data_IF_200023664525
#
_entry.id   IF_200023664525
#
_cell.length_a   1.000
_cell.length_b   1.000
_cell.length_c   1.000
_cell.angle_alpha   90.00
_cell.angle_beta   90.00
_cell.angle_gamma   90.00
#
_symmetry.space_group_name_H-M   'P 1'
#
loop_
_entity.id
_entity.type
_entity.pdbx_description
1 polymer ?
#
# COMPACT_ATOMS: atom_id res chain seq x y z
N UNK A 1 -14.24 -8.57 -35.70
CA UNK A 1 -13.00 -8.68 -34.85
C UNK A 1 -13.23 -7.29 -34.01
N UNK A 2 -13.61 -6.36 -33.54
CA UNK A 2 -13.19 -5.36 -32.74
C UNK A 2 -14.03 -5.57 -31.22
N UNK A 3 -14.69 -6.30 -30.93
CA UNK A 3 -14.94 -6.31 -29.91
C UNK A 3 -14.51 -6.83 -28.50
N UNK A 4 -13.61 -7.69 -28.89
CA UNK A 4 -12.68 -8.82 -27.93
C UNK A 4 -11.90 -7.45 -27.04
N UNK A 5 -10.92 -6.74 -27.93
CA UNK A 5 -10.43 -5.64 -26.81
C UNK A 5 -10.64 -4.73 -26.15
N UNK A 6 -11.96 -4.30 -26.60
CA UNK A 6 -12.77 -3.39 -25.92
C UNK A 6 -13.82 -3.91 -24.27
N UNK A 7 -13.41 -5.18 -24.34
CA UNK A 7 -14.13 -5.75 -23.49
C UNK A 7 -12.89 -6.23 -22.52
N UNK A 8 -11.70 -6.61 -22.92
CA UNK A 8 -10.61 -6.49 -21.36
C UNK A 8 -10.85 -5.21 -21.09
N UNK A 9 -10.49 -4.13 -21.63
CA UNK A 9 -9.94 -3.03 -21.17
C UNK A 9 -11.28 -2.34 -20.52
N UNK A 10 -12.79 -2.38 -20.46
CA UNK A 10 -13.70 -2.01 -19.61
C UNK A 10 -13.44 -3.07 -18.58
N UNK A 11 -13.25 -4.34 -18.33
CA UNK A 11 -13.09 -5.53 -17.11
C UNK A 11 -12.10 -5.15 -16.50
N UNK A 12 -10.73 -4.62 -16.97
CA UNK A 12 -9.82 -4.02 -16.27
C UNK A 12 -10.35 -3.13 -15.84
N UNK A 13 -11.02 -1.40 -16.02
CA UNK A 13 -11.39 -0.42 -14.78
C UNK A 13 -12.21 -0.58 -14.37
N UNK A 14 -13.64 -1.66 -14.32
CA UNK A 14 -14.29 -1.95 -13.76
C UNK A 14 -13.63 -2.66 -12.39
N UNK A 15 -13.10 -3.42 -12.43
CA UNK A 15 -12.20 -4.00 -11.48
C UNK A 15 -11.63 -3.68 -10.62
N UNK A 16 -10.71 -1.93 -11.20
CA UNK A 16 -9.96 -1.38 -10.76
C UNK A 16 -10.57 -0.29 -10.06
N UNK A 17 -11.99 0.15 -10.91
CA UNK A 17 -12.97 1.05 -9.90
C UNK A 17 -13.66 0.42 -8.39
N UNK A 18 -13.74 -0.70 -8.78
CA UNK A 18 -13.96 -1.34 -7.28
C UNK A 18 -13.65 -1.38 -6.44
N UNK A 19 -11.81 -1.74 -6.79
CA UNK A 19 -10.96 -1.60 -5.76
C UNK A 19 -10.77 -0.06 -5.23
N UNK A 20 -10.34 1.07 -6.30
CA UNK A 20 -10.80 2.18 -5.72
C UNK A 20 -11.63 2.42 -4.64
N UNK A 21 -13.24 2.59 -5.11
CA UNK A 21 -14.27 2.70 -4.14
C UNK A 21 -14.32 2.23 -2.87
N UNK A 22 -13.29 0.96 -2.57
CA UNK A 22 -13.67 0.07 -1.35
C UNK A 22 -12.54 0.66 -0.60
N UNK A 23 -11.32 1.04 -1.18
CA UNK A 23 -10.08 1.52 -0.45
C UNK A 23 -10.57 2.96 0.20
N UNK A 24 -11.18 3.75 -0.36
CA UNK A 24 -11.47 5.32 0.54
C UNK A 24 -11.32 5.37 1.80
N UNK A 25 -11.93 4.38 2.48
CA UNK A 25 -12.00 4.53 3.97
C UNK A 25 -10.42 4.15 4.36
N UNK A 26 -9.88 3.17 3.82
CA UNK A 26 -8.91 2.74 4.57
C UNK A 26 -7.68 3.36 4.32
N UNK A 27 -7.69 4.12 2.78
CA UNK A 27 -6.57 5.32 2.95
C UNK A 27 -6.76 6.48 3.99
N UNK A 28 -7.95 6.59 4.76
CA UNK A 28 -7.88 8.06 4.90
C UNK A 28 -7.94 7.53 6.58
N UNK A 29 -7.81 6.29 6.77
CA UNK A 29 -8.24 5.80 8.27
C UNK A 29 -6.47 6.37 8.98
N UNK A 30 -5.16 6.34 8.11
CA UNK A 30 -4.21 6.06 8.60
C UNK A 30 -3.38 7.59 9.08
N UNK A 31 -4.74 9.09 8.44
CA UNK A 31 -4.92 10.11 8.64
C UNK A 31 -5.45 10.45 10.14
N UNK A 32 -6.61 10.19 10.37
CA UNK A 32 -7.87 10.38 10.93
C UNK A 32 -7.73 9.79 12.34
N UNK A 33 -7.42 8.56 12.18
CA UNK A 33 -7.16 7.55 13.43
C UNK A 33 -6.40 8.34 14.75
N UNK A 34 -5.26 8.33 14.55
CA UNK A 34 -4.26 9.07 15.24
C UNK A 34 -4.23 9.95 15.76
N UNK A 35 -5.23 11.36 14.89
CA UNK A 35 -5.72 11.86 15.10
C UNK A 35 -6.54 12.85 15.78
N UNK A 36 -7.70 11.64 15.82
CA UNK A 36 -9.17 11.69 17.04
C UNK A 36 -9.43 10.27 17.78
N UNK A 37 -8.57 9.89 18.17
CA UNK A 37 -8.44 8.77 19.33
C UNK A 37 -10.23 8.52 19.79
N UNK A 38 -10.15 9.54 20.50
CA UNK A 38 -11.66 9.63 21.65
C UNK A 38 -12.55 9.46 20.36
N UNK A 39 -12.85 10.23 19.60
CA UNK A 39 -13.62 9.76 18.47
C UNK A 39 -14.26 7.99 18.14
N UNK A 40 -13.33 7.70 18.45
CA UNK A 40 -13.09 6.02 18.09
C UNK A 40 -13.16 5.46 19.45
N UNK A 41 -13.19 5.73 20.59
CA UNK A 41 -12.98 4.89 21.89
C UNK A 41 -11.89 4.47 21.68
N UNK A 42 -10.82 4.87 21.36
CA UNK A 42 -9.34 4.12 21.28
C UNK A 42 -8.15 4.66 21.73
N UNK A 43 -7.04 3.73 22.42
CA UNK A 43 -5.53 5.06 22.86
C UNK A 43 -5.02 4.70 21.39
N UNK A 44 -3.47 4.72 22.16
CA UNK A 44 -2.62 5.12 20.98
C UNK A 44 -1.48 4.10 20.72
N UNK A 45 -2.17 2.73 21.97
CA UNK A 45 -1.64 1.55 22.11
C UNK A 45 -2.43 0.68 20.92
N UNK A 46 -3.79 0.49 21.23
CA UNK A 46 -4.82 0.12 20.02
C UNK A 46 -4.91 0.78 19.17
N UNK A 47 -4.50 2.22 18.45
CA UNK A 47 -4.26 2.54 17.18
C UNK A 47 -2.59 1.82 16.30
N UNK A 48 -1.86 1.56 17.01
CA UNK A 48 -0.63 0.92 16.42
C UNK A 48 -1.11 -0.42 16.07
N UNK A 49 -2.04 -1.27 17.03
CA UNK A 49 -2.33 -2.59 16.37
C UNK A 49 -3.45 -2.66 15.30
N UNK A 50 -4.48 -1.57 15.21
CA UNK A 50 -5.44 -1.18 14.47
C UNK A 50 -4.46 -1.01 13.03
N UNK A 51 -3.99 -0.08 13.02
CA UNK A 51 -3.39 0.37 11.73
C UNK A 51 -2.39 -1.22 11.06
N UNK A 52 -1.93 -2.19 12.11
CA UNK A 52 -1.20 -3.23 11.55
C UNK A 52 -2.07 -4.07 10.77
N UNK A 53 -3.10 -4.26 12.12
CA UNK A 53 -3.42 -6.26 12.14
C UNK A 53 -3.97 -6.36 10.49
N UNK A 54 -4.58 -5.76 9.75
CA UNK A 54 -4.96 -5.54 8.30
C UNK A 54 -3.78 -5.85 7.45
N UNK A 55 -2.61 -6.00 7.87
CA UNK A 55 -2.04 -6.80 6.66
C UNK A 55 -1.03 -8.05 6.90
N UNK A 56 -1.46 -8.08 8.21
CA UNK A 56 -1.28 -9.75 9.00
C UNK A 56 -2.25 -10.51 8.10
N UNK A 57 -3.41 -10.60 8.29
CA UNK A 57 -4.92 -11.46 7.59
C UNK A 57 -4.53 -10.99 6.17
N UNK A 58 -3.80 -10.19 5.79
CA UNK A 58 -3.56 -10.51 4.17
C UNK A 58 -2.53 -11.64 3.72
N UNK A 59 -1.08 -11.27 4.82
CA UNK A 59 -0.57 -12.30 4.32
C UNK A 59 -0.54 -13.80 4.39
N UNK A 60 -1.39 -14.27 5.55
CA UNK A 60 -2.31 -15.12 5.79
C UNK A 60 -3.17 -15.65 5.05
N UNK A 61 -3.91 -14.76 4.24
CA UNK A 61 -5.42 -14.79 3.67
C UNK A 61 -4.80 -15.15 1.51
N UNK A 62 -3.90 -14.72 1.29
CA UNK A 62 -3.97 -15.11 0.23
C UNK A 62 -3.92 -16.05 -0.61
N UNK A 63 -3.60 -17.06 0.31
CA UNK A 63 -3.26 -19.16 0.03
C UNK A 63 -4.84 -19.60 -0.36
N UNK A 64 -5.80 -18.59 0.40
CA UNK A 64 -7.87 -19.13 0.64
C UNK A 64 -7.81 -18.95 -0.67
N UNK A 65 -7.64 -17.32 -1.34
CA UNK A 65 -8.40 -16.52 -2.78
C UNK A 65 -8.45 -17.34 -3.93
N UNK A 66 -7.50 -18.09 -4.53
CA UNK A 66 -7.84 -18.91 -5.45
C UNK A 66 -8.35 -19.96 -5.49
N UNK A 67 -8.82 -20.85 -4.24
CA UNK A 67 -9.56 -22.01 -4.28
C UNK A 67 -10.94 -21.62 -3.71
N UNK A 68 -11.45 -20.31 -3.34
CA UNK A 68 -12.35 -19.77 -2.84
C UNK A 68 -13.51 -18.91 -4.36
N UNK A 69 -12.21 -18.37 -5.27
CA UNK A 69 -12.96 -18.05 -6.73
C UNK A 69 -13.01 -19.27 -7.39
N UNK A 70 -13.00 -20.28 -7.55
CA UNK A 70 -12.75 -21.69 -8.07
C UNK A 70 -14.37 -21.88 -7.83
N UNK A 71 -14.20 -22.05 -6.59
CA UNK A 71 -15.76 -22.34 -5.96
C UNK A 71 -16.74 -21.62 -6.28
N UNK A 72 -16.54 -20.27 -5.47
CA UNK A 72 -17.99 -19.38 -5.71
C UNK A 72 -18.02 -18.37 -7.27
N UNK A 73 -16.68 -18.34 -7.89
CA UNK A 73 -16.50 -17.63 -9.25
C UNK A 73 -15.91 -16.01 -8.94
N UNK A 74 -14.89 -15.35 -9.62
CA UNK A 74 -14.32 -14.60 -9.57
C UNK A 74 -14.97 -13.08 -8.65
N UNK A 75 -15.90 -12.88 -9.91
CA UNK A 75 -16.76 -12.31 -9.85
C UNK A 75 -17.46 -11.74 -8.23
N UNK A 76 -17.96 -12.94 -8.23
CA UNK A 76 -19.61 -13.30 -7.05
C UNK A 76 -18.18 -13.14 -5.86
N UNK A 77 -17.42 -13.77 -5.56
CA UNK A 77 -16.06 -13.52 -4.50
C UNK A 77 -15.89 -11.83 -4.67
N UNK A 78 -15.45 -11.57 -5.83
CA UNK A 78 -14.85 -9.91 -5.48
C UNK A 78 -16.43 -9.13 -5.07
N UNK A 79 -17.26 -9.00 -5.53
CA UNK A 79 -18.69 -8.50 -5.09
C UNK A 79 -19.00 -9.17 -3.30
N UNK A 80 -18.67 -10.35 -2.78
CA UNK A 80 -18.80 -10.58 -1.77
C UNK A 80 -17.51 -9.75 -0.75
N UNK A 81 -16.77 -9.47 -0.97
CA UNK A 81 -15.91 -8.94 -0.72
C UNK A 81 -15.76 -7.01 -1.28
N UNK A 82 -15.96 -6.86 -1.89
CA UNK A 82 -16.76 -5.38 -1.66
C UNK A 82 -17.82 -4.96 -0.99
N UNK A 83 -18.94 -5.92 -0.53
CA UNK A 83 -19.75 -5.89 0.74
C UNK A 83 -18.64 -6.07 1.64
N UNK A 84 -17.95 -6.31 1.98
CA UNK A 84 -16.89 -6.73 3.71
C UNK A 84 -16.20 -5.64 3.71
N UNK A 85 -15.65 -5.58 2.52
CA UNK A 85 -15.14 -3.87 2.83
C UNK A 85 -15.48 -2.60 3.05
N UNK A 86 -16.84 -2.43 2.49
CA UNK A 86 -17.36 -1.09 2.36
C UNK A 86 -18.15 -1.43 4.08
N UNK A 87 -18.30 -2.54 4.58
CA UNK A 87 -19.06 -2.54 5.57
C UNK A 87 -18.16 -2.17 6.73
N UNK A 88 -17.03 -2.56 6.19
CA UNK A 88 -15.57 -2.34 7.22
C UNK A 88 -15.26 -1.09 7.77
N UNK A 89 -15.28 -0.52 6.53
CA UNK A 89 -15.70 1.47 6.14
C UNK A 89 -16.64 1.73 7.15
N UNK A 90 -18.11 1.44 6.83
CA UNK A 90 -19.10 1.79 7.78
C UNK A 90 -18.58 1.14 9.11
N UNK A 91 -18.04 0.38 9.68
CA UNK A 91 -17.91 0.22 11.32
C UNK A 91 -17.42 1.23 11.92
N UNK A 92 -16.07 1.91 11.05
CA UNK A 92 -15.78 3.13 11.79
C UNK A 92 -16.59 4.12 11.76
N UNK A 93 -17.37 4.48 11.13
CA UNK A 93 -18.75 5.53 10.98
C UNK A 93 -19.69 5.16 12.29
N UNK A 94 -19.50 4.33 12.28
CA UNK A 94 -20.85 3.75 13.29
C UNK A 94 -20.90 3.23 14.50
N UNK A 95 -19.46 2.26 14.71
CA UNK A 95 -18.90 1.42 16.14
C UNK A 95 -17.77 2.40 16.27
N UNK A 96 -17.40 1.58 17.69
CA UNK A 96 -16.85 2.64 18.54
C UNK A 96 -15.90 1.46 19.31
N UNK A 97 -14.43 1.76 20.19
CA UNK A 97 -14.17 0.68 20.93
C UNK A 97 -13.43 -0.40 20.04
N UNK A 98 -11.94 -0.90 20.87
CA UNK A 98 -11.12 -1.01 20.25
C UNK A 98 -11.64 -3.03 19.70
N UNK A 99 -12.30 -3.61 20.42
CA UNK A 99 -12.93 -5.13 19.58
C UNK A 99 -13.71 -4.69 18.51
N UNK A 100 -14.40 -3.71 18.52
CA UNK A 100 -15.26 -3.89 17.01
C UNK A 100 -14.73 -3.34 16.01
N UNK A 101 -13.71 -2.62 15.98
CA UNK A 101 -12.68 -1.94 15.32
C UNK A 101 -11.60 -2.77 14.83
N UNK A 102 -11.20 -3.76 15.37
CA UNK A 102 -10.10 -4.81 15.32
C UNK A 102 -10.82 -6.01 14.19
N UNK A 103 -12.05 -6.25 14.37
CA UNK A 103 -12.92 -7.07 13.38
C UNK A 103 -13.29 -6.12 12.50
N UNK A 104 -13.26 -5.00 12.29
CA UNK A 104 -13.38 -4.37 10.87
C UNK A 104 -12.45 -4.26 10.46
N UNK A 105 -10.65 -4.35 10.92
CA UNK A 105 -9.84 -4.19 10.52
C UNK A 105 -9.18 -5.55 9.80
N UNK A 106 -9.33 -6.75 10.33
CA UNK A 106 -9.47 -7.77 9.95
C UNK A 106 -10.47 -8.36 8.73
N UNK A 107 -12.03 -7.71 9.02
CA UNK A 107 -12.68 -7.59 7.45
C UNK A 107 -12.03 -7.33 6.69
N UNK A 108 -11.21 -5.70 6.66
CA UNK A 108 -10.57 -5.09 5.69
C UNK A 108 -9.83 -5.88 5.02
N UNK A 109 -8.40 -6.62 5.86
CA UNK A 109 -7.59 -6.90 5.26
C UNK A 109 -8.05 -8.19 4.29
N UNK A 110 -8.89 -9.45 4.72
CA UNK A 110 -9.68 -10.08 4.23
C UNK A 110 -10.10 -9.96 2.50
N UNK A 111 -10.78 -8.36 2.85
CA UNK A 111 -11.69 -8.35 1.42
C UNK A 111 -10.05 -7.57 0.85
N UNK A 112 -9.62 -6.80 1.40
CA UNK A 112 -8.52 -6.15 -0.09
C UNK A 112 -7.85 -7.37 -0.67
N UNK A 113 -7.33 -7.94 0.53
CA UNK A 113 -6.68 -9.16 -0.22
C UNK A 113 -7.10 -9.96 -1.03
N UNK A 114 -8.66 -10.26 -1.23
CA UNK A 114 -9.45 -10.91 -2.67
C UNK A 114 -9.80 -9.63 -3.54
N UNK A 115 -10.19 -8.34 -3.40
CA UNK A 115 -10.52 -8.15 -4.05
C UNK A 115 -9.14 -7.66 -5.13
N UNK A 116 -7.71 -7.64 -4.42
CA UNK A 116 -6.15 -7.19 -5.16
C UNK A 116 -6.16 -8.14 -5.82
N UNK A 117 -6.12 -9.47 -5.72
CA UNK A 117 -5.93 -10.71 -6.37
C UNK A 117 -6.83 -10.63 -7.54
N UNK A 118 -8.06 -10.73 -7.37
CA UNK A 118 -9.35 -10.49 -8.51
C UNK A 118 -8.63 -9.31 -9.79
N UNK A 119 -8.73 -8.20 -8.90
CA UNK A 119 -8.61 -7.23 -10.02
C UNK A 119 -7.08 -7.65 -10.71
N UNK A 120 -5.96 -7.96 -9.90
CA UNK A 120 -4.88 -8.06 -10.85
C UNK A 120 -5.20 -9.73 -11.87
N UNK A 121 -6.05 -10.39 -11.29
CA UNK A 121 -6.37 -11.24 -12.51
C UNK A 121 -7.60 -10.96 -13.68
N UNK A 122 -8.29 -9.84 -13.15
CA UNK A 122 -8.80 -8.88 -14.48
C UNK A 122 -7.64 -8.49 -15.33
N UNK A 123 -7.06 -8.06 -15.10
CA UNK A 123 -5.59 -6.69 -15.51
C UNK A 123 -5.03 -7.84 -16.69
N UNK A 124 -4.37 -9.16 -15.76
CA UNK A 124 -3.73 -9.69 -16.99
C UNK A 124 -4.65 -10.53 -17.65
N UNK A 125 -5.60 -10.99 -17.84
CA UNK A 125 -6.57 -11.79 -18.59
C UNK A 125 -6.73 -11.87 -20.18
N UNK A 126 -5.44 -10.47 -20.56
CA UNK A 126 -5.30 -10.31 -21.79
C UNK A 126 -3.72 -9.98 -22.38
N UNK A 127 -3.17 -11.15 -22.46
CA UNK A 127 -1.68 -11.57 -22.81
C UNK A 127 -1.24 -10.21 -23.49
N UNK A 128 -2.07 -10.43 -24.38
CA UNK A 128 -1.11 -9.31 -25.81
C UNK A 128 -0.36 -8.09 -25.27
N UNK A 129 -1.58 -7.50 -24.10
CA UNK A 129 -1.37 -6.14 -23.74
C UNK A 129 -1.24 -5.84 -21.89
N UNK A 130 -0.60 -6.92 -21.46
CA UNK A 130 -0.74 -6.94 -20.16
C UNK A 130 -0.31 -5.48 -19.32
N UNK A 131 1.20 -4.94 -19.55
CA UNK A 131 1.56 -3.76 -18.97
C UNK A 131 0.58 -2.92 -19.63
N UNK A 132 -0.38 -2.54 -20.24
CA UNK A 132 -1.44 -1.64 -20.38
C UNK A 132 -2.24 -1.86 -19.78
N UNK A 133 -2.76 -3.14 -19.78
CA UNK A 133 -3.75 -3.19 -18.55
C UNK A 133 -3.26 -3.60 -16.65
N UNK A 134 -1.99 -3.26 -17.26
CA UNK A 134 -1.65 -3.45 -15.32
C UNK A 134 -1.55 -1.95 -15.25
N UNK A 135 -0.75 -1.11 -16.20
CA UNK A 135 -0.66 0.78 -15.97
C UNK A 135 -2.18 0.89 -15.90
N UNK A 136 -3.69 0.65 -16.49
CA UNK A 136 -4.47 1.72 -16.47
C UNK A 136 -5.30 0.67 -15.24
N UNK A 137 -4.61 -0.49 -14.67
CA UNK A 137 -5.73 -0.68 -13.51
C UNK A 137 -5.03 -0.22 -12.02
N UNK A 138 -4.01 0.04 -12.21
CA UNK A 138 -3.16 0.87 -10.99
C UNK A 138 -3.63 2.13 -10.97
N UNK A 139 -3.80 2.93 -12.73
CA UNK A 139 -3.90 4.27 -12.52
C UNK A 139 -5.23 4.35 -11.79
N UNK A 140 -6.21 3.74 -12.19
CA UNK A 140 -7.38 3.82 -11.89
C UNK A 140 -8.07 3.29 -10.47
N UNK A 141 -7.43 2.41 -10.14
CA UNK A 141 -7.70 1.75 -8.75
C UNK A 141 -7.16 2.74 -7.46
N UNK A 142 -5.96 3.68 -7.61
CA UNK A 142 -5.26 4.42 -7.21
C UNK A 142 -5.89 5.82 -6.64
N UNK A 143 -7.18 5.93 -7.90
CA UNK A 143 -7.78 7.45 -7.71
C UNK A 143 -8.82 7.62 -6.52
N UNK A 144 -8.79 6.44 -5.88
CA UNK A 144 -10.16 5.94 -4.82
C UNK A 144 -8.94 6.73 -3.93
N UNK A 145 -7.87 6.47 -3.33
CA UNK A 145 -7.31 6.78 -2.12
C UNK A 145 -6.90 7.92 -2.37
N UNK A 146 -6.74 8.73 -3.62
CA UNK A 146 -5.95 10.11 -4.11
C UNK A 146 -6.99 11.07 -3.95
N UNK A 147 -8.51 10.70 -3.80
CA UNK A 147 -9.91 11.46 -3.25
C UNK A 147 -9.74 10.86 -2.09
N UNK A 148 -9.54 10.17 -1.53
CA UNK A 148 -9.81 9.88 -0.03
C UNK A 148 -8.89 10.86 0.95
N UNK A 149 -7.98 11.03 0.87
CA UNK A 149 -6.95 11.42 1.28
C UNK A 149 -6.79 12.81 0.99
N UNK A 150 -7.00 13.60 -0.55
CA UNK A 150 -6.99 14.69 -1.14
C UNK A 150 -8.55 15.80 -0.57
N UNK A 151 -9.72 14.77 -0.05
CA UNK A 151 -10.65 15.55 0.00
C UNK A 151 -10.99 15.05 1.37
N UNK A 152 -10.31 14.45 1.91
CA UNK A 152 -10.65 13.74 3.51
C UNK A 152 -10.52 14.43 4.73
N UNK A 153 -9.34 15.59 4.66
CA UNK A 153 -9.12 16.47 5.68
C UNK A 153 -10.47 17.54 5.44
N UNK A 154 -10.53 18.16 4.45
CA UNK A 154 -11.80 18.87 4.28
C UNK A 154 -13.44 18.17 4.73
N UNK A 155 -13.47 17.06 4.08
CA UNK A 155 -14.45 16.58 4.45
C UNK A 155 -14.67 16.19 5.62
N UNK A 156 -13.58 15.49 6.87
CA UNK A 156 -13.59 15.59 8.47
C UNK A 156 -13.90 16.69 8.95
N UNK A 157 -13.24 18.26 8.59
CA UNK A 157 -13.39 19.42 9.27
C UNK A 157 -14.76 19.33 8.97
N UNK A 158 -15.97 19.09 7.62
CA UNK A 158 -17.12 20.01 7.41
C UNK A 158 -18.44 18.54 8.22
N UNK A 159 -17.95 17.03 8.20
CA UNK A 159 -18.91 16.49 8.87
C UNK A 159 -18.52 15.37 10.31
N UNK A 160 -17.10 15.68 10.43
CA UNK A 160 -16.42 14.77 11.76
C UNK A 160 -15.97 13.75 11.36
N UNK A 161 -15.38 12.99 11.91
CA UNK A 161 -13.80 12.21 11.90
C UNK A 161 -14.74 10.97 11.74
N UNK A 162 -16.10 10.72 12.27
CA UNK A 162 -17.05 9.16 11.60
C UNK A 162 -17.45 9.29 10.67
N UNK A 163 -18.04 10.55 10.53
CA UNK A 163 -19.37 10.94 9.28
C UNK A 163 -18.57 10.05 7.98
N UNK A 164 -16.98 10.79 7.47
CA UNK A 164 -16.44 10.93 6.66
C UNK A 164 -16.45 9.48 6.47
N UNK A 165 -16.40 8.52 7.26
CA UNK A 165 -16.62 6.83 6.86
C UNK A 165 -17.86 6.19 6.46
N UNK A 166 -18.81 6.77 7.22
CA UNK A 166 -19.86 6.74 6.85
C UNK A 166 -20.17 6.97 5.13
N UNK A 167 -19.64 8.07 4.57
CA UNK A 167 -20.07 8.73 3.28
C UNK A 167 -19.22 7.78 2.48
N UNK A 168 -17.58 7.26 2.84
CA UNK A 168 -16.84 6.34 2.28
C UNK A 168 -17.31 5.02 1.90
N UNK A 169 -18.12 4.50 3.62
CA UNK A 169 -18.32 3.40 3.25
C UNK A 169 -19.82 3.33 2.38
N UNK A 170 -20.79 4.18 2.44
CA UNK A 170 -21.70 3.77 1.57
C UNK A 170 -21.34 4.09 0.06
N UNK A 171 -20.08 4.89 -0.61
CA UNK A 171 -19.79 4.84 -2.02
C UNK A 171 -18.92 3.90 -2.16
N UNK A 172 -18.38 3.35 -0.94
CA UNK A 172 -17.92 1.65 -1.32
C UNK A 172 -19.04 0.83 -1.82
N UNK A 173 -20.33 0.92 -1.07
CA UNK A 173 -21.06 -0.38 -1.91
C UNK A 173 -21.47 -0.32 -3.22
N UNK A 174 -21.23 1.12 -4.14
CA UNK A 174 -21.35 1.27 -5.55
C UNK A 174 -20.32 0.11 -5.59
N UNK A 175 -19.41 -0.67 -5.27
CA UNK A 175 -18.26 -1.27 -6.14
C UNK A 175 -19.35 -2.65 -6.23
N UNK A 176 -20.25 -2.80 -5.49
CA UNK A 176 -21.02 -4.03 -5.45
C UNK A 176 -21.93 -4.65 -6.80
N UNK A 177 -22.71 -3.88 -7.55
CA UNK A 177 -23.10 -3.79 -8.63
C UNK A 177 -22.07 -3.97 -10.05
N UNK A 178 -20.88 -3.41 -9.55
CA UNK A 178 -20.46 -3.22 -10.40
C UNK A 178 -19.06 -4.40 -10.39
N UNK A 179 -19.09 -4.96 -9.44
CA UNK A 179 -18.28 -6.18 -9.39
C UNK A 179 -19.04 -7.47 -9.75
N UNK A 180 -20.61 -7.21 -9.77
CA UNK A 180 -21.35 -8.64 -10.35
C UNK A 180 -21.40 -8.35 -11.85
N UNK A 181 -21.08 -7.08 -12.21
CA UNK A 181 -20.91 -6.58 -14.30
C UNK A 181 -19.93 -7.62 -14.52
N UNK A 182 -18.66 -7.94 -13.97
CA UNK A 182 -18.12 -8.77 -14.23
C UNK A 182 -17.57 -9.89 -14.65
N UNK A 183 -16.77 -10.85 -15.55
CA UNK A 183 -17.76 -12.04 -16.26
C UNK A 183 -16.85 -12.94 -14.98
N UNK A 184 -17.57 -14.24 -15.31
CA UNK A 184 -16.36 -14.95 -14.55
C UNK A 184 -15.75 -15.68 -15.20
N UNK A 185 -14.54 -15.51 -14.91
CA UNK A 185 -12.90 -15.67 -14.89
C UNK A 185 -13.09 -17.72 -14.94
N UNK A 186 -12.75 -18.27 -16.18
CA UNK A 186 -12.50 -19.30 -16.18
C UNK A 186 -10.71 -19.55 -16.21
N UNK A 187 -10.61 -20.09 -15.18
CA UNK A 187 -9.25 -20.65 -14.61
C UNK A 187 -8.33 -21.17 -15.63
N UNK A 188 -7.59 -20.76 -16.29
CA UNK A 188 -6.45 -21.48 -16.89
C UNK A 188 -5.79 -21.88 -15.61
N UNK A 189 -5.48 -23.61 -15.12
CA UNK A 189 -4.94 -23.64 -13.94
C UNK A 189 -3.38 -23.19 -14.58
N UNK A 190 -3.05 -22.33 -14.07
CA UNK A 190 -1.35 -22.07 -13.62
C UNK A 190 -1.70 -22.05 -12.24
N UNK A 191 -1.39 -23.11 -11.39
CA UNK A 191 -0.93 -23.36 -9.90
C UNK A 191 0.48 -22.44 -10.36
N UNK A 192 0.09 -21.54 -9.45
CA UNK A 192 1.54 -20.78 -8.79
C UNK A 192 1.65 -21.39 -7.83
N UNK A 193 3.22 -22.34 -7.77
CA UNK A 193 3.54 -23.10 -6.60
C UNK A 193 3.78 -22.36 -5.60
N UNK A 194 3.09 -22.70 -4.60
CA UNK A 194 3.25 -22.47 -3.58
C UNK A 194 4.87 -22.65 -2.84
N UNK A 195 5.94 -22.28 -3.80
CA UNK A 195 6.95 -22.44 -3.10
C UNK A 195 7.62 -21.48 -1.57
N UNK A 196 6.58 -21.78 -0.42
CA UNK A 196 7.07 -21.22 0.41
C UNK A 196 7.65 -20.96 1.00
N UNK A 197 8.81 -21.79 1.15
CA UNK A 197 10.32 -21.40 1.98
C UNK A 197 11.39 -20.47 1.49
N UNK A 198 11.25 -19.91 -0.49
CA UNK A 198 12.15 -19.11 -0.73
C UNK A 198 11.45 -17.54 -0.39
N UNK A 199 10.94 -17.34 -0.42
CA UNK A 199 9.31 -16.13 0.04
C UNK A 199 10.30 -15.32 1.15
N UNK A 200 10.62 -16.32 2.46
CA UNK A 200 11.57 -16.12 3.74
C UNK A 200 12.83 -16.36 3.87
N UNK A 201 13.66 -16.07 2.86
CA UNK A 201 15.00 -15.89 3.11
C UNK A 201 15.83 -14.76 3.44
N UNK A 202 16.59 -14.60 4.20
CA UNK A 202 17.17 -13.00 4.93
C UNK A 202 18.39 -13.19 4.05
N UNK A 203 18.30 -12.02 3.41
CA UNK A 203 18.96 -11.86 2.20
C UNK A 203 19.04 -10.21 1.99
N UNK A 204 20.32 -9.56 1.87
CA UNK A 204 20.78 -8.15 1.77
C UNK A 204 19.40 -6.98 1.06
N UNK A 205 18.56 -7.84 -0.09
CA UNK A 205 17.66 -7.07 -0.64
C UNK A 205 16.52 -7.21 0.04
N UNK A 206 16.28 -8.25 0.69
CA UNK A 206 15.20 -7.94 1.57
C UNK A 206 14.75 -7.71 2.67
N UNK A 207 16.21 -7.71 3.17
CA UNK A 207 16.34 -7.04 4.24
C UNK A 207 15.85 -5.10 3.82
N UNK A 208 16.81 -4.84 3.17
CA UNK A 208 16.22 -3.29 2.35
C UNK A 208 15.27 -3.23 2.28
N UNK A 209 14.53 -3.85 1.35
CA UNK A 209 12.91 -3.64 1.24
C UNK A 209 12.25 -3.59 2.34
N UNK A 210 12.52 -4.33 3.45
CA UNK A 210 11.65 -4.99 4.87
C UNK A 210 12.13 -3.49 5.56
N UNK A 211 13.20 -2.64 5.54
CA UNK A 211 13.77 -1.59 6.46
C UNK A 211 12.90 -0.46 5.84
N UNK A 212 13.41 -0.20 4.34
CA UNK A 212 12.40 0.74 3.45
C UNK A 212 11.03 0.93 3.31
N UNK A 213 10.60 -0.47 2.96
CA UNK A 213 8.93 -0.11 3.60
C UNK A 213 8.37 -0.10 5.46
N UNK A 214 9.30 -0.32 6.18
CA UNK A 214 9.18 0.13 7.34
C UNK A 214 9.20 1.36 8.12
N UNK A 215 10.56 2.30 7.28
CA UNK A 215 10.30 3.64 7.91
C UNK A 215 9.38 4.39 6.88
N UNK A 216 9.79 4.41 5.56
CA UNK A 216 9.17 5.17 4.49
C UNK A 216 7.23 4.95 4.20
N UNK A 217 7.30 3.79 4.57
CA UNK A 217 5.90 3.19 4.19
C UNK A 217 5.09 3.24 5.97
N UNK A 218 5.82 2.48 6.18
CA UNK A 218 4.46 1.81 7.85
C UNK A 218 5.06 3.06 8.46
N UNK A 219 6.03 3.57 9.18
CA UNK A 219 5.95 4.33 10.35
C UNK A 219 5.66 6.18 9.56
N UNK A 220 6.42 6.08 8.69
CA UNK A 220 6.03 7.71 7.83
C UNK A 220 5.02 7.77 7.34
N UNK A 221 4.06 6.65 7.30
CA UNK A 221 2.31 7.22 6.71
C UNK A 221 1.14 6.97 8.22
N UNK A 222 1.64 6.36 9.35
CA UNK A 222 1.00 5.91 10.60
C UNK A 222 1.54 7.24 11.29
N UNK A 223 2.66 8.29 11.32
CA UNK A 223 2.77 9.09 11.84
C UNK A 223 2.71 10.70 11.27
N UNK A 224 2.70 10.76 9.95
CA UNK A 224 2.83 11.63 9.67
C UNK A 224 1.79 12.59 9.95
N UNK A 225 0.66 12.50 10.11
CA UNK A 225 -0.67 13.23 10.70
C UNK A 225 -0.35 14.01 12.22
N UNK A 226 0.29 12.81 12.86
CA UNK A 226 0.58 13.50 14.34
C UNK A 226 1.61 14.20 14.49
N UNK A 227 2.55 13.89 13.69
CA UNK A 227 4.39 14.84 13.53
C UNK A 227 3.62 16.10 13.28
N UNK A 228 2.58 16.39 12.41
CA UNK A 228 2.28 17.50 11.75
C UNK A 228 1.58 18.34 12.69
N UNK A 229 0.73 17.56 13.36
CA UNK A 229 -0.07 18.31 14.71
C UNK A 229 0.63 18.40 15.83
N UNK A 230 1.99 18.55 15.91
CA UNK A 230 3.22 18.85 16.86
C UNK A 230 3.70 20.28 16.64
N UNK A 231 3.28 20.39 14.97
CA UNK A 231 3.56 21.80 14.59
C UNK A 231 3.15 23.01 14.10
N UNK A 232 1.46 22.45 14.18
CA UNK A 232 0.84 23.37 13.31
C UNK A 232 -1.00 22.86 13.98
N UNK A 233 -1.89 23.45 13.65
CA UNK A 233 -2.74 23.10 14.03
C UNK A 233 -3.48 21.53 13.38
N UNK A 234 -4.27 21.30 14.24
CA UNK A 234 -4.80 19.67 14.30
C UNK A 234 -5.93 19.76 12.90
N UNK A 235 -6.50 20.70 12.72
CA UNK A 235 -7.36 21.20 11.50
C UNK A 235 -6.15 21.11 9.67
N UNK A 236 -5.20 21.55 10.23
CA UNK A 236 -4.21 21.70 8.98
C UNK A 236 -3.24 20.98 9.00
N UNK A 237 -2.86 20.06 9.94
CA UNK A 237 -2.25 19.14 9.78
C UNK A 237 -2.88 18.07 9.18
N UNK A 238 -4.12 17.44 9.40
CA UNK A 238 -5.12 16.45 8.80
C UNK A 238 -5.42 17.04 7.10
N UNK A 239 -5.28 17.91 7.26
CA UNK A 239 -5.29 18.12 5.07
C UNK A 239 -4.17 18.18 4.78
N UNK A 240 -2.94 18.78 5.89
CA UNK A 240 -1.28 18.69 5.03
C UNK A 240 -0.58 17.05 4.76
N UNK A 241 -1.42 16.18 6.10
CA UNK A 241 -0.87 14.76 6.08
C UNK A 241 -2.09 14.37 4.63
N UNK A 242 -3.05 14.52 4.72
CA UNK A 242 -3.75 13.90 3.83
C UNK A 242 -3.19 14.07 1.86
N UNK A 243 -2.88 15.68 1.75
CA UNK A 243 -2.50 16.23 0.50
C UNK A 243 -0.95 15.70 0.12
N UNK A 244 -0.45 15.35 1.25
CA UNK A 244 1.26 14.94 1.30
C UNK A 244 1.20 13.31 0.93
N UNK A 245 0.47 12.64 1.52
CA UNK A 245 -0.09 10.96 1.50
C UNK A 245 -0.74 10.94 -0.19
N UNK A 246 -1.67 11.80 -0.68
CA UNK A 246 -2.19 11.79 -2.12
C UNK A 246 -1.23 12.30 -3.24
N UNK A 247 -0.62 13.53 -2.90
CA UNK A 247 0.56 13.35 -4.29
C UNK A 247 1.72 12.28 -3.61
N UNK A 248 1.89 11.78 -3.23
CA UNK A 248 2.57 10.38 -2.87
C UNK A 248 2.25 9.29 -4.26
N UNK A 249 0.74 8.80 -3.82
CA UNK A 249 0.15 8.11 -4.70
C UNK A 249 -0.34 8.56 -6.15
N UNK A 250 -0.39 10.00 -6.46
CA UNK A 250 -0.47 10.55 -7.73
C UNK A 250 0.65 9.89 -8.42
N UNK A 251 1.82 10.87 -7.45
CA UNK A 251 3.18 10.80 -8.18
C UNK A 251 3.35 9.22 -8.54
N UNK A 252 3.06 8.31 -7.81
CA UNK A 252 3.30 6.93 -8.15
C UNK A 252 2.77 6.19 -9.33
N UNK A 253 1.18 6.55 -9.75
CA UNK A 253 0.83 6.58 -10.41
C UNK A 253 1.25 7.16 -12.01
N UNK A 254 1.83 8.75 -11.85
CA UNK A 254 2.28 9.41 -13.18
C UNK A 254 3.81 8.89 -13.65
N UNK A 255 4.77 8.17 -12.33
CA UNK A 255 6.15 7.71 -12.52
C UNK A 255 6.25 6.30 -13.01
N UNK A 256 5.06 5.25 -12.17
CA UNK A 256 4.97 4.05 -13.40
C UNK A 256 4.25 4.21 -14.71
N UNK A 257 3.57 5.00 -14.93
CA UNK A 257 3.64 5.25 -16.66
C UNK A 257 4.93 5.78 -17.51
N UNK A 258 5.65 6.70 -16.96
CA UNK A 258 6.88 7.01 -17.25
C UNK A 258 8.35 6.32 -17.05
N UNK A 259 8.01 6.10 -15.81
CA UNK A 259 9.26 5.15 -15.15
C UNK A 259 10.38 4.24 -16.15
N UNK A 260 8.92 2.74 -16.59
CA UNK A 260 9.84 1.83 -17.26
C UNK A 260 10.51 2.36 -18.62
N UNK A 261 10.51 3.13 -19.53
CA UNK A 261 11.87 3.84 -19.99
C UNK A 261 13.02 4.16 -19.68
N UNK A 262 12.33 4.92 -18.47
CA UNK A 262 13.59 5.87 -17.59
C UNK A 262 14.56 4.80 -16.48
N UNK A 263 13.72 3.40 -16.10
CA UNK A 263 14.76 2.50 -15.54
C UNK A 263 15.52 2.09 -16.16
N UNK A 264 15.09 1.39 -18.04
CA UNK A 264 15.63 1.13 -18.98
C UNK A 264 16.79 1.32 -19.12
N UNK A 265 16.90 3.03 -19.68
CA UNK A 265 18.10 3.57 -19.38
C UNK A 265 18.86 4.06 -18.65
N UNK A 266 19.00 4.03 -17.42
CA UNK A 266 19.81 4.20 -16.05
C UNK A 266 20.20 3.30 -15.41
N UNK A 267 19.97 1.73 -16.22
CA UNK A 267 19.79 0.11 -15.26
C UNK A 267 19.48 0.19 -13.99
N UNK A 268 18.38 0.11 -13.70
CA UNK A 268 17.56 -0.51 -12.53
C UNK A 268 19.03 -1.10 -11.09
N UNK A 269 19.78 -1.22 -11.54
CA UNK A 269 20.77 -1.75 -9.99
C UNK A 269 21.47 -0.31 -9.64
N UNK A 270 21.94 0.44 -10.45
CA UNK A 270 22.16 1.55 -10.42
C UNK A 270 21.68 2.85 -9.28
N UNK A 271 20.02 2.45 -9.44
CA UNK A 271 19.41 3.42 -8.96
C UNK A 271 18.90 2.99 -7.37
N UNK A 272 19.15 2.02 -7.00
CA UNK A 272 18.55 1.50 -5.71
C UNK A 272 19.17 2.30 -4.42
N UNK A 273 20.50 1.75 -4.69
CA UNK A 273 21.49 2.49 -3.72
C UNK A 273 21.02 4.26 -3.37
N UNK A 274 21.44 5.18 -4.32
CA UNK A 274 21.03 6.09 -4.08
C UNK A 274 19.63 6.39 -3.95
N UNK A 275 18.82 6.02 -4.28
CA UNK A 275 17.18 5.90 -3.93
C UNK A 275 17.08 5.69 -2.43
N UNK A 276 17.55 4.57 -2.13
CA UNK A 276 17.59 4.22 -0.30
C UNK A 276 18.43 5.32 0.64
N UNK A 277 19.71 5.56 -0.22
CA UNK A 277 20.24 6.71 0.75
C UNK A 277 19.40 7.92 0.80
N UNK A 278 19.06 8.59 -0.12
CA UNK A 278 17.79 9.94 -0.22
C UNK A 278 16.77 9.66 0.32
N UNK A 279 15.97 8.22 0.60
CA UNK A 279 15.45 7.89 1.80
C UNK A 279 16.03 8.35 3.15
N UNK A 280 17.40 7.49 3.62
CA UNK A 280 17.69 7.94 4.88
C UNK A 280 18.00 9.13 5.13
N UNK A 281 18.25 10.03 3.98
CA UNK A 281 18.28 11.68 3.90
C UNK A 281 16.90 12.17 4.36
N UNK A 282 16.21 11.76 3.97
CA UNK A 282 14.68 12.48 3.83
C UNK A 282 14.39 12.22 5.36
N UNK A 283 14.88 11.34 6.14
CA UNK A 283 14.03 10.51 7.15
C UNK A 283 14.89 11.42 8.54
N UNK A 284 16.60 11.43 7.77
CA UNK A 284 17.26 12.51 8.73
C UNK A 284 16.84 13.83 8.97
N UNK A 285 16.04 14.31 8.05
CA UNK A 285 15.74 15.45 8.00
C UNK A 285 14.40 15.96 9.05
N UNK A 286 13.63 14.97 8.70
CA UNK A 286 12.29 14.68 9.64
C UNK A 286 12.82 14.88 10.88
N UNK A 287 13.93 14.12 11.21
CA UNK A 287 14.69 13.68 12.82
C UNK A 287 15.10 15.04 13.28
N UNK A 288 15.49 16.31 12.46
CA UNK A 288 16.20 17.42 12.42
C UNK A 288 14.87 18.57 12.49
N UNK A 289 13.92 18.28 12.62
CA UNK A 289 12.62 19.19 12.68
C UNK A 289 12.37 19.80 11.12
N UNK A 290 13.13 19.36 10.42
CA UNK A 290 13.01 19.96 8.96
C UNK A 290 11.70 18.59 7.86
N UNK A 291 10.91 19.14 8.46
CA UNK A 291 9.66 17.77 8.34
C UNK A 291 9.16 17.77 7.02
N UNK A 292 8.57 19.13 6.46
CA UNK A 292 8.03 19.19 5.00
C UNK A 292 9.17 18.27 4.18
N UNK A 293 10.38 19.68 4.04
CA UNK A 293 11.37 19.10 3.57
C UNK A 293 11.94 17.30 3.26
N UNK A 294 11.92 16.87 4.58
CA UNK A 294 12.38 15.50 4.68
C UNK A 294 10.70 14.32 4.06
N UNK A 295 9.67 14.86 4.42
CA UNK A 295 8.38 14.35 3.62
C UNK A 295 8.29 13.94 1.78
N UNK A 296 8.97 15.52 1.65
CA UNK A 296 8.58 15.53 0.22
C UNK A 296 9.96 14.97 -0.85
N UNK A 297 11.37 15.30 0.13
CA UNK A 297 12.45 13.97 -0.35
C UNK A 297 11.88 12.83 0.03
N UNK A 298 11.50 12.25 1.12
CA UNK A 298 11.33 10.85 1.34
C UNK A 298 10.14 9.91 0.76
N UNK A 299 8.95 10.94 -0.05
CA UNK A 299 7.83 10.23 -0.95
C UNK A 299 8.20 10.55 -2.70
N UNK A 300 9.49 11.26 -2.79
CA UNK A 300 10.26 11.08 -4.13
C UNK A 300 10.88 9.81 -4.03
N UNK A 301 12.01 9.70 -3.37
CA UNK A 301 12.76 9.12 -3.42
C UNK A 301 12.25 7.57 -3.17
N UNK A 302 10.83 7.43 -2.62
CA UNK A 302 10.12 6.34 -2.46
C UNK A 302 9.49 5.48 -3.48
N UNK A 303 8.93 6.46 -4.03
CA UNK A 303 8.22 6.38 -5.16
C UNK A 303 9.01 5.49 -6.38
N UNK A 304 10.47 6.19 -6.44
CA UNK A 304 11.18 5.89 -7.70
C UNK A 304 11.69 4.48 -7.06
N UNK A 305 11.53 4.19 -5.78
CA UNK A 305 12.67 2.80 -5.06
C UNK A 305 11.72 1.69 -5.38
N UNK A 306 10.28 1.95 -5.28
CA UNK A 306 9.35 1.46 -5.71
C UNK A 306 9.12 0.66 -6.85
N UNK A 307 9.62 1.26 -8.02
CA UNK A 307 9.48 1.00 -9.65
C UNK A 307 10.86 0.28 -9.60
N UNK A 308 11.94 0.64 -8.91
CA UNK A 308 13.09 -0.39 -9.21
C UNK A 308 13.13 -1.54 -8.27
N UNK A 309 12.67 -1.45 -6.83
CA UNK A 309 12.46 -2.44 -6.04
C UNK A 309 12.04 -3.89 -6.88
N UNK A 310 11.04 -4.27 -7.16
CA UNK A 310 10.69 -5.35 -7.93
C UNK A 310 11.53 -5.73 -9.22
N UNK A 311 11.86 -4.70 -10.13
CA UNK A 311 12.57 -5.17 -11.20
C UNK A 311 14.06 -5.43 -11.06
N UNK A 312 14.50 -5.01 -9.87
CA UNK A 312 15.94 -5.80 -9.16
C UNK A 312 15.47 -7.32 -8.75
N UNK A 313 14.71 -7.50 -7.89
CA UNK A 313 14.18 -8.67 -7.12
C UNK A 313 14.32 -9.65 -8.47
N UNK A 314 13.64 -9.14 -9.52
CA UNK A 314 13.11 -10.23 -10.63
C UNK A 314 14.49 -10.40 -11.85
N UNK A 315 15.51 -9.30 -11.18
CA UNK A 315 16.38 -9.69 -11.97
C UNK A 315 17.96 -10.62 -11.73
N UNK A 316 17.75 -10.86 -10.23
CA UNK A 316 18.62 -11.33 -9.57
C UNK A 316 18.07 -12.39 -9.16
N UNK A 317 17.66 -13.12 -9.87
CA UNK A 317 16.79 -14.83 -9.56
C UNK A 317 16.38 -15.02 -10.60
N UNK A 318 16.59 -16.51 -10.92
CA UNK A 318 15.89 -17.32 -11.74
C UNK A 318 14.47 -17.46 -11.94
N UNK A 319 14.24 -17.74 -10.55
CA UNK A 319 12.79 -17.62 -10.31
C UNK A 319 12.05 -16.21 -10.22
N UNK A 320 11.92 -15.54 -11.40
CA UNK A 320 11.71 -14.35 -11.19
C UNK A 320 10.35 -13.68 -10.52
N UNK A 321 9.18 -14.77 -10.46
CA UNK A 321 8.07 -15.03 -9.77
C UNK A 321 7.86 -14.99 -8.64
N UNK A 322 8.94 -15.85 -7.93
CA UNK A 322 9.49 -16.11 -6.91
C UNK A 322 9.79 -14.96 -5.86
N UNK A 323 10.78 -14.58 -6.73
CA UNK A 323 11.79 -12.93 -6.35
C UNK A 323 10.98 -11.83 -6.08
N UNK A 324 9.56 -11.70 -7.04
CA UNK A 324 8.79 -10.30 -6.64
C UNK A 324 7.74 -10.65 -5.75
N UNK A 325 7.05 -12.06 -5.38
CA UNK A 325 6.38 -12.63 -4.64
C UNK A 325 7.67 -11.81 -3.14
N UNK A 326 8.79 -12.35 -2.69
CA UNK A 326 9.55 -12.77 -1.73
C UNK A 326 9.34 -10.62 -1.38
N UNK A 327 9.62 -9.70 -2.93
CA UNK A 327 9.85 -8.15 -2.48
C UNK A 327 8.67 -8.18 -1.61
N UNK A 328 7.54 -8.63 -2.30
CA UNK A 328 6.08 -7.90 -1.81
C UNK A 328 6.28 -8.49 -0.21
N UNK A 329 6.41 -9.70 0.05
CA UNK A 329 6.04 -10.22 1.50
C UNK A 329 7.36 -9.28 2.46
N UNK A 330 8.07 -9.30 2.38
CA UNK A 330 8.88 -8.14 2.94
C UNK A 330 8.52 -7.24 3.39
N UNK A 331 8.26 -6.09 2.13
CA UNK A 331 7.64 -4.89 2.07
C UNK A 331 6.54 -4.77 2.94
N UNK A 332 6.06 -5.94 2.41
CA UNK A 332 4.28 -6.27 3.80
C UNK A 332 4.40 -6.07 4.73
N UNK A 333 5.67 -7.02 5.49
CA UNK A 333 6.11 -7.24 6.53
C UNK A 333 6.61 -6.07 7.25
N UNK A 334 7.71 -5.48 6.88
CA UNK A 334 7.92 -4.59 6.90
C UNK A 334 7.40 -3.00 7.38
N UNK A 335 5.98 -2.59 6.02
CA UNK A 335 4.61 -1.73 6.43
C UNK A 335 3.80 -1.80 7.61
N UNK A 336 3.58 -3.19 8.29
CA UNK A 336 2.66 -3.33 8.84
C UNK A 336 4.07 -3.57 10.33
N UNK A 337 5.03 -4.12 10.47
CA UNK A 337 5.75 -3.55 11.57
C UNK A 337 5.94 -2.16 12.01
N UNK A 338 6.31 -1.37 10.65
CA UNK A 338 6.23 0.15 10.70
C UNK A 338 5.10 0.84 11.56
N UNK A 339 4.04 0.48 11.12
CA UNK A 339 3.01 1.34 11.65
C UNK A 339 2.22 1.00 13.05
N UNK A 340 2.74 0.06 13.65
CA UNK A 340 3.08 -0.36 14.88
C UNK A 340 3.71 0.10 15.93
N UNK A 341 5.17 -0.17 15.04
CA UNK A 341 6.66 0.39 15.82
C UNK A 341 6.60 2.14 15.68
N UNK A 342 6.24 2.36 14.19
CA UNK A 342 6.40 4.07 14.25
C UNK A 342 5.77 4.80 15.57
N UNK A 343 4.22 4.74 15.68
CA UNK A 343 3.76 4.78 16.68
C UNK A 343 3.74 4.68 18.24
N UNK A 344 4.26 3.47 18.18
CA UNK A 344 4.85 3.20 19.43
C UNK A 344 6.09 4.18 19.54
N UNK A 345 7.26 4.44 19.14
CA UNK A 345 8.50 4.76 18.77
C UNK A 345 8.28 6.51 19.24
N UNK A 346 7.22 7.27 18.62
CA UNK A 346 6.66 8.36 18.83
C UNK A 346 6.21 8.56 19.94
N UNK A 347 5.55 7.50 20.68
CA UNK A 347 5.20 7.78 21.93
C UNK A 347 6.31 7.69 23.03
N UNK A 348 7.24 6.41 23.29
CA UNK A 348 8.21 6.35 23.79
C UNK A 348 9.92 7.17 23.94
N UNK A 349 9.78 7.89 22.35
CA UNK A 349 11.03 8.07 22.35
C UNK A 349 11.09 9.51 21.58
N UNK A 350 10.24 9.85 20.99
CA UNK A 350 9.73 10.99 20.40
C UNK A 350 9.68 10.62 18.91
N UNK A 351 9.68 11.89 18.02
CA UNK A 351 10.08 11.56 16.81
C UNK A 351 11.42 11.67 16.56
N UNK A 352 12.29 12.56 16.85
CA UNK A 352 13.50 13.04 16.39
C UNK A 352 14.22 11.46 16.27
N UNK A 353 14.43 10.89 17.35
CA UNK A 353 14.99 9.37 17.88
C UNK A 353 14.40 8.21 17.01
N UNK A 354 13.19 8.54 17.03
CA UNK A 354 12.49 7.53 15.57
C UNK A 354 12.82 7.58 14.74
N UNK A 355 13.00 8.74 13.84
CA UNK A 355 13.42 9.19 12.68
C UNK A 355 14.56 8.58 12.56
N UNK A 356 15.29 8.95 13.23
CA UNK A 356 17.15 9.31 13.39
C UNK A 356 17.30 7.17 13.02
N UNK A 357 16.81 6.81 14.01
CA UNK A 357 16.93 5.38 13.83
C UNK A 357 16.49 4.89 12.65
N UNK A 358 15.33 5.03 12.08
CA UNK A 358 14.97 4.48 10.92
C UNK A 358 15.88 5.18 9.57
N UNK A 359 16.41 6.02 9.79
CA UNK A 359 17.45 6.60 9.03
C UNK A 359 18.60 5.67 9.30
N UNK A 360 19.49 5.72 10.27
CA UNK A 360 20.47 4.90 10.48
C UNK A 360 20.23 3.33 10.15
N UNK A 361 19.53 2.80 10.45
CA UNK A 361 19.09 1.49 9.66
C UNK A 361 18.59 1.44 8.40
N UNK A 362 18.24 2.46 7.64
CA UNK A 362 17.88 2.11 6.21
C UNK A 362 19.32 2.55 5.68
N UNK A 363 20.16 3.29 6.36
CA UNK A 363 21.66 3.04 5.66
C UNK A 363 22.91 2.05 6.08
N UNK A 364 22.28 1.71 7.15
CA UNK A 364 22.69 0.83 7.05
C UNK A 364 22.63 -0.93 6.25
N UNK A 365 21.35 -0.59 6.45
CA UNK A 365 20.42 -1.95 5.14
C UNK A 365 21.08 -2.12 3.57
N UNK A 366 21.51 -0.12 3.28
CA UNK A 366 21.64 0.29 2.36
C UNK A 366 23.14 -0.54 2.42
N UNK A 367 24.09 -0.17 3.16
CA UNK A 367 25.65 -0.62 3.05
C UNK A 367 25.85 -1.77 2.62
N UNK A 368 24.97 -2.91 3.87
CA UNK A 368 25.46 -4.51 3.82
C UNK A 368 24.94 -4.84 2.02
N UNK A 369 24.00 -4.16 1.98
CA UNK A 369 23.18 -4.18 0.13
C UNK A 369 24.66 -4.11 -0.33
N UNK A 370 24.91 -2.98 -0.45
CA UNK A 370 26.17 -2.59 -1.55
C UNK A 370 27.02 -3.87 -1.44
N UNK A 371 27.94 -3.94 -0.04
CA UNK A 371 28.99 -4.69 0.17
C UNK A 371 28.80 -6.25 0.05
N UNK A 372 27.39 -6.77 -0.02
CA UNK A 372 27.12 -8.18 -0.42
C UNK A 372 26.47 -8.46 -1.73
N UNK A 373 25.80 -7.33 -2.51
CA UNK A 373 25.83 -7.43 -3.94
C UNK A 373 26.24 -8.20 -4.88
N UNK A 374 26.44 -9.45 -5.32
CA UNK A 374 26.82 -9.98 -6.62
C UNK A 374 26.83 -8.59 -7.56
N UNK A 375 27.82 -8.44 -8.67
CA UNK A 375 27.75 -7.61 -9.26
C UNK A 375 26.74 -8.97 -10.39
N UNK A 376 25.87 -8.43 -10.90
CA UNK A 376 25.21 -8.75 -12.54
C UNK A 376 26.19 -9.61 -13.40
N UNK A 377 25.60 -11.12 -13.33
CA UNK A 377 26.52 -11.63 -14.87
C UNK A 377 26.70 -10.52 -15.80
N UNK A 378 27.88 -10.02 -16.08
CA UNK A 378 28.36 -9.66 -17.74
C UNK A 378 27.83 -10.50 -18.38
N UNK A 379 26.60 -10.08 -19.00
CA UNK A 379 26.23 -10.78 -20.18
C UNK A 379 27.17 -9.98 -21.67
N UNK A 380 27.67 -11.50 -21.80
CA UNK A 380 28.36 -11.12 -22.77
C UNK A 380 27.82 -10.99 -24.35
#
# INVERSE_FOLDING_TARGET
>A
MSAEPARGYRNTVIAAACLGLVWLGDALIYVVLPLYPAAFGVDITTIAILLSVNRVIRIVGYGWVSPLARKFGANTLTAAACVAGALSTLAYGLLSGFALLFIARLMWGAAYGVINLTNTAYAYGDGRRAGMHVGLNRAVSTMGPVLALGLGGWLVTSVGPRWVFVIYGLAGLLAVPLALTLPRLRHSGSEVPARSVERWKVNPHNVLFFVVALGADGVFTATLSTLLADLIPVTSALIGAGLLLASQRLLSVILSAVGGPLVDRFQAGRLLVPCSLVIAAGLVLIALGHVYAGAVILIVARVIFAIVGPIIAAQQSEDRIGAIAAYSTWSDVGLAAGAFLGIMGMEWAGYPATYATLSAMTAAATLWFKLRAVPPPAHA
#
